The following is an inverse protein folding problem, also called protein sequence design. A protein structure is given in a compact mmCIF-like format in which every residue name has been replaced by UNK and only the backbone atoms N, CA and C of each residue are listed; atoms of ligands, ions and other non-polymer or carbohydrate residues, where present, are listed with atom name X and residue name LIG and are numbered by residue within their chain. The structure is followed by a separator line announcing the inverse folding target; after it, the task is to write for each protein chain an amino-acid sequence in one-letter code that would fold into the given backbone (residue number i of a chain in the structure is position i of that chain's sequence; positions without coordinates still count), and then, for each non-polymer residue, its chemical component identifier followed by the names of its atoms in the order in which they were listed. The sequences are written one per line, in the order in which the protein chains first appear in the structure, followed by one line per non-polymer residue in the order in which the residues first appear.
data_IF_030111690058
#
_entry.id   IF_030111690058
#
_cell.length_a   1.000
_cell.length_b   1.000
_cell.length_c   1.000
_cell.angle_alpha   90.00
_cell.angle_beta   90.00
_cell.angle_gamma   90.00
#
_symmetry.space_group_name_H-M   'P 1'
#
loop_
_entity.id
_entity.type
_entity.pdbx_description
1 polymer ?
#
# COMPACT_ATOMS: atom_id res chain seq x y z
N UNK A 1 20.87 0.48 -6.85
CA UNK A 1 20.06 -0.32 -5.92
C UNK A 1 20.67 -0.57 -4.84
N UNK A 2 20.74 -0.47 -3.32
CA UNK A 2 21.72 -0.81 -2.46
C UNK A 2 21.60 -1.87 -2.11
N UNK A 3 22.34 -3.05 -1.03
CA UNK A 3 22.33 -4.44 -0.45
C UNK A 3 20.91 -4.38 -0.41
N UNK A 4 20.16 -5.20 -0.46
CA UNK A 4 18.82 -5.49 -0.05
C UNK A 4 17.59 -4.97 -0.66
N UNK A 5 17.88 -4.30 -1.40
CA UNK A 5 17.15 -3.21 -2.22
C UNK A 5 16.67 -3.59 -4.11
N UNK A 6 15.64 -3.02 -3.97
CA UNK A 6 15.28 -3.56 -5.77
C UNK A 6 15.01 -2.12 -6.39
N UNK A 7 15.55 -1.49 -7.12
CA UNK A 7 14.84 -0.35 -8.36
C UNK A 7 13.91 -0.84 -9.18
N UNK A 8 13.21 0.41 -9.29
CA UNK A 8 11.95 -0.49 -9.90
C UNK A 8 11.42 0.69 -10.79
N UNK A 9 10.87 0.29 -12.06
CA UNK A 9 10.45 1.92 -12.78
C UNK A 9 8.85 1.35 -12.86
N UNK A 10 8.24 2.56 -12.09
CA UNK A 10 6.89 3.07 -11.88
C UNK A 10 5.59 2.73 -13.20
N UNK A 11 4.48 2.13 -13.55
CA UNK A 11 4.23 1.92 -14.39
C UNK A 11 2.62 2.70 -14.07
N UNK A 12 1.81 2.42 -13.35
CA UNK A 12 1.05 2.66 -12.72
C UNK A 12 0.40 3.11 -11.20
N UNK A 13 0.61 4.44 -10.81
CA UNK A 13 0.44 4.59 -9.01
C UNK A 13 -0.96 5.48 -8.85
N UNK A 14 -1.42 5.36 -7.98
CA UNK A 14 -3.12 5.24 -7.87
C UNK A 14 -2.35 6.70 -6.39
N UNK A 15 -3.52 7.60 -6.59
CA UNK A 15 -3.13 8.74 -5.75
C UNK A 15 -4.21 8.28 -4.40
N UNK A 16 -3.80 8.93 -3.58
CA UNK A 16 -4.44 8.10 -1.87
C UNK A 16 -4.93 9.54 -1.59
N UNK A 17 -5.88 8.92 -0.70
CA UNK A 17 -6.52 10.55 0.34
C UNK A 17 -5.61 11.31 1.38
N UNK A 18 -4.64 10.04 1.41
CA UNK A 18 -3.24 10.59 2.36
C UNK A 18 -2.52 11.22 1.45
N UNK A 19 -2.36 10.97 0.69
CA UNK A 19 -1.27 12.22 -0.17
C UNK A 19 -1.94 13.01 -0.82
N UNK A 20 -3.17 13.43 -1.12
CA UNK A 20 -3.98 14.58 -1.17
C UNK A 20 -3.93 15.10 0.29
N UNK A 21 -4.36 15.04 1.57
CA UNK A 21 -4.11 15.10 2.98
C UNK A 21 -2.60 15.91 3.45
N UNK A 22 -1.73 15.01 2.76
CA UNK A 22 -0.27 15.64 3.21
C UNK A 22 -0.05 16.83 2.35
N UNK A 23 0.22 16.97 0.78
CA UNK A 23 -0.22 17.77 -0.09
C UNK A 23 -0.91 19.08 0.30
N UNK A 24 -1.99 19.57 0.85
CA UNK A 24 -2.32 20.26 0.67
C UNK A 24 -2.41 20.89 2.52
N UNK A 25 -2.27 20.01 3.51
CA UNK A 25 -2.70 20.55 4.65
C UNK A 25 -1.16 19.67 5.81
N UNK A 26 0.04 18.78 5.33
CA UNK A 26 0.33 18.42 5.83
C UNK A 26 1.73 19.21 7.01
N UNK A 27 2.42 18.99 7.26
CA UNK A 27 3.10 18.06 7.28
C UNK A 27 2.22 16.88 8.60
N UNK A 28 1.20 15.59 7.88
CA UNK A 28 0.39 14.85 9.12
C UNK A 28 1.33 13.60 9.60
N UNK A 29 1.79 12.92 7.97
CA UNK A 29 2.21 11.32 8.54
C UNK A 29 4.27 11.56 8.16
N UNK A 30 4.27 12.53 7.02
CA UNK A 30 6.05 13.12 6.98
C UNK A 30 6.42 13.42 8.43
N UNK A 31 7.55 12.81 8.79
CA UNK A 31 8.10 12.68 10.24
C UNK A 31 8.58 14.21 10.56
N UNK A 32 8.26 14.63 11.55
CA UNK A 32 8.53 16.21 11.74
C UNK A 32 10.15 15.97 12.54
N UNK A 33 10.72 14.57 12.77
CA UNK A 33 11.65 14.61 13.55
C UNK A 33 12.56 13.21 12.56
N UNK A 34 14.00 12.98 12.50
CA UNK A 34 14.21 12.40 11.84
C UNK A 34 13.86 10.60 11.79
N UNK A 35 13.43 9.97 10.96
CA UNK A 35 12.68 8.90 11.08
C UNK A 35 13.78 7.74 11.47
N UNK A 36 13.80 6.85 12.20
CA UNK A 36 14.61 6.27 12.99
C UNK A 36 15.20 4.62 12.53
N UNK A 37 14.07 4.89 10.90
CA UNK A 37 14.73 3.80 10.11
C UNK A 37 15.78 3.93 8.89
N UNK A 38 14.62 5.49 8.78
CA UNK A 38 15.22 6.15 7.29
C UNK A 38 15.68 7.03 7.22
N UNK A 39 16.33 8.15 8.44
CA UNK A 39 16.83 9.08 8.49
C UNK A 39 15.66 10.38 7.83
N UNK A 40 14.95 9.94 7.40
CA UNK A 40 14.15 11.03 7.36
C UNK A 40 13.17 12.10 7.48
N UNK A 41 13.31 13.35 7.14
CA UNK A 41 12.52 14.53 7.99
C UNK A 41 11.39 15.48 7.79
N UNK A 42 11.20 16.68 8.21
CA UNK A 42 10.48 17.76 7.27
C UNK A 42 11.55 17.76 6.38
N UNK A 43 11.13 17.84 4.91
CA UNK A 43 11.41 18.01 3.66
C UNK A 43 10.68 17.46 2.28
N UNK A 44 11.75 17.98 1.06
CA UNK A 44 11.08 17.48 0.12
C UNK A 44 10.98 15.93 0.06
N UNK A 45 9.58 15.13 -0.33
CA UNK A 45 9.69 13.70 -0.46
C UNK A 45 8.85 13.30 -1.56
N UNK A 46 8.83 12.58 -2.35
CA UNK A 46 8.19 11.80 -3.44
C UNK A 46 7.28 11.51 -2.61
N UNK A 47 5.80 11.59 -3.02
CA UNK A 47 4.46 11.11 -2.53
C UNK A 47 4.60 9.54 -3.20
N UNK A 48 2.80 9.23 -2.80
CA UNK A 48 2.81 7.68 -3.73
C UNK A 48 2.81 6.84 -3.24
N UNK A 49 1.77 5.66 -2.85
CA UNK A 49 2.31 4.36 -2.38
C UNK A 49 1.16 3.06 -2.61
N UNK A 50 0.44 3.26 -4.13
CA UNK A 50 -0.13 2.61 -4.90
C UNK A 50 0.43 2.86 -5.56
N UNK A 51 0.88 1.34 -6.15
CA UNK A 51 1.65 1.58 -7.43
C UNK A 51 2.11 0.21 -7.81
N UNK A 52 2.11 -0.16 -8.94
CA UNK A 52 2.98 -1.13 -9.99
C UNK A 52 4.07 -0.69 -10.56
N UNK A 53 4.76 -1.26 -10.63
CA UNK A 53 6.17 -1.48 -11.55
C UNK A 53 6.83 -2.47 -12.03
N UNK A 54 8.02 -2.33 -12.75
CA UNK A 54 9.08 -3.20 -12.98
C UNK A 54 10.41 -3.16 -12.54
N UNK A 55 10.65 -4.28 -12.16
CA UNK A 55 11.79 -4.80 -11.77
C UNK A 55 13.43 -3.72 -12.69
N UNK A 56 14.23 -3.04 -12.29
CA UNK A 56 15.06 -2.67 -13.37
C UNK A 56 16.35 -2.83 -12.67
N UNK A 57 16.65 -3.18 -11.34
CA UNK A 57 17.94 -3.50 -10.95
C UNK A 57 17.57 -4.12 -9.61
N UNK A 58 18.64 -4.86 -9.40
CA UNK A 58 19.11 -5.30 -8.02
C UNK A 58 19.99 -5.84 -7.47
N UNK A 59 20.03 -5.16 -5.97
CA UNK A 59 21.20 -4.89 -5.21
C UNK A 59 21.62 -6.48 -4.83
N UNK A 60 22.56 -6.59 -4.32
CA UNK A 60 23.44 -7.63 -3.30
C UNK A 60 22.52 -7.97 -2.44
N UNK A 61 22.64 -9.22 -2.66
CA UNK A 61 21.73 -10.32 -1.62
C UNK A 61 20.05 -10.01 -1.94
N UNK A 62 19.73 -9.71 -2.83
CA UNK A 62 17.91 -9.47 -3.19
C UNK A 62 18.34 -11.09 -4.29
N UNK A 63 16.38 -11.60 -3.66
CA UNK A 63 16.81 -13.15 -4.26
C UNK A 63 15.19 -13.65 -4.46
N UNK A 64 13.82 -12.78 -4.05
CA UNK A 64 12.96 -12.73 -4.58
C UNK A 64 12.40 -12.27 -5.84
N UNK A 65 12.88 -11.12 -6.79
CA UNK A 65 12.77 -10.79 -7.74
C UNK A 65 14.45 -10.29 -8.32
N UNK A 66 13.91 -10.17 -10.08
CA UNK A 66 14.82 -10.12 -11.19
C UNK A 66 14.46 -8.93 -11.66
N UNK A 67 15.06 -8.27 -12.69
CA UNK A 67 14.96 -7.38 -13.56
C UNK A 67 14.11 -7.77 -14.88
N UNK A 68 12.79 -7.46 -14.94
CA UNK A 68 12.01 -7.59 -15.76
C UNK A 68 10.37 -8.06 -15.16
N UNK A 69 10.71 -8.46 -13.76
CA UNK A 69 9.71 -8.70 -13.03
C UNK A 69 8.91 -8.01 -13.04
N UNK A 70 7.21 -7.96 -12.98
CA UNK A 70 6.13 -7.21 -12.65
C UNK A 70 6.10 -7.45 -11.11
N UNK A 71 5.91 -6.36 -10.46
CA UNK A 71 5.83 -6.20 -9.01
C UNK A 71 4.79 -5.18 -8.68
N UNK A 72 4.03 -5.17 -7.03
CA UNK A 72 3.63 -4.10 -6.46
C UNK A 72 4.52 -4.06 -5.39
N UNK A 73 4.22 -3.05 -4.56
CA UNK A 73 5.22 -3.16 -3.28
C UNK A 73 4.20 -2.81 -2.53
N UNK A 74 4.68 -3.32 -0.87
CA UNK A 74 4.46 -3.07 0.32
C UNK A 74 4.77 -1.77 0.76
N UNK A 75 4.10 -0.84 1.16
CA UNK A 75 4.78 0.37 1.33
C UNK A 75 5.56 0.61 2.69
N UNK A 76 4.96 -0.26 3.28
CA UNK A 76 5.34 -0.14 5.42
C UNK A 76 6.88 -0.66 5.42
N UNK A 77 7.32 0.16 5.93
CA UNK A 77 8.69 0.45 6.00
C UNK A 77 9.40 -0.31 7.92
N UNK A 78 9.63 -1.55 8.44
CA UNK A 78 9.64 -1.83 9.41
C UNK A 78 11.36 -2.44 9.99
N UNK A 79 11.07 -2.47 11.23
CA UNK A 79 12.36 -2.47 11.88
C UNK A 79 13.32 -4.00 12.27
N UNK A 80 12.05 -4.81 11.46
CA UNK A 80 12.08 -6.57 11.54
C UNK A 80 12.34 -7.31 12.65
N UNK A 81 12.45 -6.37 14.08
CA UNK A 81 13.34 -6.81 14.97
C UNK A 81 12.51 -6.61 16.54
N UNK A 82 11.83 -5.56 16.80
CA UNK A 82 10.94 -5.69 17.46
C UNK A 82 9.78 -6.58 17.92
N UNK A 83 9.18 -6.26 19.19
CA UNK A 83 8.21 -7.58 19.56
C UNK A 83 6.80 -7.97 18.24
N UNK A 84 6.62 -6.79 17.57
CA UNK A 84 5.27 -7.36 16.84
C UNK A 84 6.01 -7.58 15.56
N UNK A 85 7.06 -7.00 14.90
CA UNK A 85 7.96 -7.74 13.42
C UNK A 85 8.12 -8.61 13.82
N UNK A 86 8.40 -9.73 14.77
CA UNK A 86 9.18 -10.67 15.03
C UNK A 86 7.99 -11.94 15.45
N UNK A 87 6.61 -11.34 15.57
CA UNK A 87 5.17 -12.00 15.82
C UNK A 87 4.20 -11.98 14.44
N UNK A 88 4.61 -11.09 13.51
CA UNK A 88 4.44 -10.89 12.24
C UNK A 88 3.46 -9.71 12.18
N UNK A 89 3.44 -9.04 12.84
CA UNK A 89 2.78 -7.70 13.08
C UNK A 89 3.19 -6.55 13.20
N UNK A 90 3.41 -6.91 11.58
CA UNK A 90 4.77 -5.27 11.14
C UNK A 90 3.92 -4.27 10.93
N UNK A 91 2.12 -3.68 10.64
CA UNK A 91 1.81 -2.32 11.06
C UNK A 91 1.75 -2.16 12.43
N UNK A 92 2.53 -2.95 13.43
CA UNK A 92 2.18 -2.54 14.66
C UNK A 92 3.88 -1.80 15.41
N UNK A 93 4.73 -2.12 14.17
CA UNK A 93 6.19 -1.80 14.22
C UNK A 93 6.69 -0.33 14.79
N UNK A 94 7.06 -0.48 16.19
CA UNK A 94 7.66 0.70 17.11
C UNK A 94 7.88 2.06 16.25
N UNK A 95 8.73 1.27 15.08
CA UNK A 95 9.55 2.36 14.31
C UNK A 95 8.89 2.12 12.41
N UNK A 96 7.67 2.02 12.95
CA UNK A 96 6.72 2.14 11.40
C UNK A 96 6.50 3.45 10.93
N UNK A 97 7.29 3.38 9.28
CA UNK A 97 7.34 4.03 8.39
C UNK A 97 6.79 3.75 7.02
N UNK A 98 5.97 4.44 6.39
CA UNK A 98 5.29 4.16 4.87
C UNK A 98 6.21 4.76 3.92
N UNK A 99 6.40 4.57 2.40
CA UNK A 99 6.59 4.72 1.74
C UNK A 99 5.67 5.71 0.79
N UNK A 100 6.16 7.20 0.04
CA UNK A 100 5.68 8.19 0.05
C UNK A 100 5.29 9.26 1.35
N UNK A 101 6.09 9.06 2.17
CA UNK A 101 5.87 9.30 3.66
C UNK A 101 7.18 9.51 4.63
N UNK A 102 7.78 8.39 5.19
CA UNK A 102 8.98 8.57 5.54
C UNK A 102 10.28 7.57 4.57
N UNK A 103 10.04 7.09 3.52
CA UNK A 103 10.77 7.22 2.54
C UNK A 103 10.10 7.33 1.22
N UNK A 104 11.23 7.68 0.28
CA UNK A 104 10.70 8.07 -1.33
C UNK A 104 9.55 7.26 -2.13
N UNK A 105 8.51 7.70 -2.43
CA UNK A 105 7.00 6.40 -2.89
C UNK A 105 7.51 7.10 -4.58
N UNK A 106 6.39 6.79 -5.11
CA UNK A 106 5.97 6.44 -6.33
C UNK A 106 5.67 7.30 -7.38
N UNK A 107 5.42 8.77 -6.95
CA UNK A 107 5.02 10.01 -8.34
C UNK A 107 6.24 9.83 -8.61
N UNK A 108 7.10 9.46 -9.49
CA UNK A 108 8.43 9.45 -9.66
C UNK A 108 8.54 8.04 -11.13
N UNK A 109 9.34 8.37 -12.18
CA UNK A 109 9.61 7.68 -13.25
C UNK A 109 10.25 5.66 -12.47
N UNK A 110 11.04 6.35 -10.81
CA UNK A 110 11.50 5.39 -10.92
C UNK A 110 11.82 5.45 -9.49
N UNK A 111 11.91 4.31 -8.54
CA UNK A 111 11.76 4.33 -6.84
C UNK A 111 13.12 3.47 -6.48
N UNK A 112 13.24 3.18 -5.53
CA UNK A 112 14.19 2.07 -4.97
C UNK A 112 13.51 1.76 -3.59
N UNK A 113 12.88 0.39 -3.30
CA UNK A 113 12.51 0.06 -1.99
C UNK A 113 13.17 -1.46 -1.35
N UNK A 114 13.02 -1.57 -0.48
CA UNK A 114 13.34 -2.92 0.46
C UNK A 114 12.69 -4.32 -0.39
N UNK A 115 13.74 -4.94 -0.16
CA UNK A 115 12.93 -6.43 -0.89
C UNK A 115 12.41 -7.02 -0.56
N UNK A 116 12.18 -6.87 1.03
CA UNK A 116 11.09 -7.69 1.67
C UNK A 116 9.92 -7.07 1.14
N UNK A 117 9.32 -5.56 0.56
CA UNK A 117 8.13 -5.03 0.53
C UNK A 117 7.86 -5.15 -1.61
N UNK A 118 9.04 -5.84 -1.98
CA UNK A 118 8.43 -6.31 -3.36
C UNK A 118 8.04 -7.15 -3.82
N UNK A 119 6.75 -7.59 -4.11
CA UNK A 119 5.60 -8.63 -4.18
C UNK A 119 5.50 -8.58 -5.96
N UNK A 120 6.03 -9.88 -6.69
CA UNK A 120 5.37 -10.65 -7.89
C UNK A 120 4.08 -10.40 -8.08
N UNK A 121 3.61 -9.62 -9.02
CA UNK A 121 2.12 -9.77 -9.73
C UNK A 121 2.45 -10.78 -11.15
N UNK A 122 0.93 -11.68 -10.82
CA UNK A 122 0.89 -12.68 -12.15
C UNK A 122 0.65 -11.71 -13.42
N UNK A 123 0.99 -12.59 -14.51
CA UNK A 123 0.97 -12.24 -16.21
C UNK A 123 -0.44 -11.57 -16.03
N UNK A 124 -1.82 -12.48 -15.74
CA UNK A 124 -2.90 -11.78 -15.76
C UNK A 124 -3.17 -11.21 -14.88
N UNK A 125 -2.40 -10.23 -14.31
CA UNK A 125 -3.00 -8.83 -13.72
C UNK A 125 -1.96 -7.76 -14.23
N UNK A 126 -3.31 -7.03 -14.99
CA UNK A 126 -2.60 -5.44 -15.02
C UNK A 126 -1.84 -4.74 -14.53
N UNK A 127 -1.36 -3.65 -14.99
CA UNK A 127 -0.27 -3.02 -14.41
C UNK A 127 -1.70 -1.97 -13.15
N UNK A 128 -2.47 -1.59 -13.63
CA UNK A 128 -3.48 -1.10 -13.21
C UNK A 128 -3.96 -1.73 -11.91
N UNK A 129 -4.67 -2.61 -12.15
CA UNK A 129 -4.80 -3.74 -11.10
C UNK A 129 -3.65 -4.10 -10.26
N UNK A 130 -2.76 -3.99 -10.54
CA UNK A 130 -1.33 -3.96 -9.97
C UNK A 130 -0.85 -2.89 -8.51
N UNK A 131 -1.52 -1.97 -9.38
CA UNK A 131 -1.56 -0.59 -8.48
C UNK A 131 -2.15 -0.57 -7.25
N UNK A 132 -3.84 -1.11 -7.59
CA UNK A 132 -4.81 -1.49 -6.57
C UNK A 132 -4.62 -2.41 -5.27
N UNK A 133 -3.71 -3.44 -5.54
CA UNK A 133 -3.41 -4.49 -4.76
C UNK A 133 -3.01 -3.51 -3.31
N UNK A 134 -2.76 -2.67 -3.06
CA UNK A 134 -2.03 -1.79 -2.03
C UNK A 134 -3.75 -1.35 -1.07
N UNK A 135 -4.53 -0.51 -1.75
CA UNK A 135 -5.41 -0.41 -1.15
C UNK A 135 -6.49 -1.61 -1.36
N UNK A 136 -6.42 -2.43 -1.71
CA UNK A 136 -7.22 -3.70 -1.83
C UNK A 136 -7.06 -4.51 -0.35
N UNK A 137 -5.51 -4.68 -0.32
CA UNK A 137 -5.29 -5.36 1.23
C UNK A 137 -5.68 -4.73 2.41
N UNK A 138 -5.70 -2.95 2.34
CA UNK A 138 -6.56 -2.14 3.01
C UNK A 138 -8.19 -2.92 3.17
N UNK A 139 -8.89 -2.91 2.63
CA UNK A 139 -10.71 -3.64 2.30
C UNK A 139 -10.49 -5.07 2.81
N UNK A 140 -9.32 -5.97 2.28
CA UNK A 140 -9.42 -7.60 2.94
C UNK A 140 -9.41 -7.21 4.19
N UNK A 141 -8.22 -6.42 4.82
CA UNK A 141 -8.08 -6.29 6.05
C UNK A 141 -9.09 -6.04 7.28
N UNK A 142 -9.92 -4.52 6.41
CA UNK A 142 -11.86 -4.50 6.96
C UNK A 142 -12.04 -5.60 7.17
N UNK A 143 -12.46 -6.44 5.94
CA UNK A 143 -13.13 -7.12 6.11
C UNK A 143 -12.72 -8.37 7.00
N UNK A 144 -11.51 -9.36 7.04
CA UNK A 144 -11.28 -9.89 8.08
C UNK A 144 -11.15 -9.25 9.47
N UNK A 145 -11.13 -7.92 9.79
CA UNK A 145 -11.57 -7.49 11.13
C UNK A 145 -13.22 -7.71 11.70
N UNK A 146 -13.65 -7.37 10.52
CA UNK A 146 -15.28 -7.66 11.03
C UNK A 146 -15.95 -8.68 11.08
N UNK A 147 -14.73 -9.75 11.36
CA UNK A 147 -15.34 -11.15 11.33
C UNK A 147 -15.98 -11.76 10.28
N UNK A 148 -16.15 -11.38 9.08
CA UNK A 148 -17.25 -11.76 8.18
C UNK A 148 -17.69 -12.91 8.29
N UNK A 149 -19.05 -13.76 8.75
CA UNK A 149 -19.59 -15.02 8.65
C UNK A 149 -20.38 -14.93 7.09
N UNK A 150 -20.24 -16.15 6.38
CA UNK A 150 -20.63 -16.96 5.52
C UNK A 150 -22.11 -16.49 5.31
N UNK A 151 -22.15 -16.16 4.36
CA UNK A 151 -24.43 -15.73 4.18
C UNK A 151 -24.65 -13.86 4.96
N UNK A 152 -23.78 -13.37 5.72
CA UNK A 152 -24.19 -11.97 6.89
C UNK A 152 -24.33 -11.39 5.84
N UNK A 153 -25.24 -10.10 6.10
CA UNK A 153 -25.63 -8.78 6.01
C UNK A 153 -24.39 -8.08 6.18
N UNK A 154 -23.78 -7.52 4.99
CA UNK A 154 -23.15 -6.26 5.31
C UNK A 154 -23.39 -4.44 5.01
N UNK A 155 -23.23 -3.96 5.76
CA UNK A 155 -23.22 -2.51 5.82
C UNK A 155 -21.88 -1.74 5.62
N UNK A 156 -21.61 -1.37 4.24
CA UNK A 156 -20.74 -0.01 3.97
C UNK A 156 -20.81 1.36 3.75
N UNK A 157 -20.07 2.42 4.86
CA UNK A 157 -20.31 3.59 4.76
C UNK A 157 -19.58 3.84 3.55
N UNK A 158 -19.67 4.57 2.94
CA UNK A 158 -19.54 5.54 1.96
C UNK A 158 -18.74 4.93 0.40
N UNK A 159 -19.53 4.99 -0.57
CA UNK A 159 -18.55 4.37 -1.80
C UNK A 159 -17.86 5.16 -2.61
N UNK A 160 -16.67 5.65 -1.40
CA UNK A 160 -14.77 6.81 -1.85
C UNK A 160 -14.61 4.96 -2.29
N UNK A 161 -12.94 5.00 -3.00
CA UNK A 161 -12.32 4.21 -3.51
C UNK A 161 -12.19 2.81 -2.33
N UNK A 162 -11.68 2.90 -1.22
CA UNK A 162 -11.79 2.24 0.00
C UNK A 162 -13.32 1.09 0.04
N UNK A 163 -14.19 1.77 0.17
CA UNK A 163 -15.79 1.33 0.26
C UNK A 163 -16.00 0.41 -0.80
N UNK A 164 -16.18 0.79 -1.90
CA UNK A 164 -15.93 -0.18 -3.21
C UNK A 164 -14.96 -1.45 -2.80
N UNK A 165 -14.06 -1.10 -2.63
CA UNK A 165 -13.15 -2.37 -2.66
C UNK A 165 -13.14 -3.02 -1.44
N UNK A 166 -14.21 -2.59 -0.13
CA UNK A 166 -14.43 -2.92 1.02
C UNK A 166 -15.72 -4.06 0.17
N UNK A 167 -16.67 -3.04 -0.26
CA UNK A 167 -17.97 -3.87 -1.00
C UNK A 167 -16.97 -5.34 -1.92
N UNK A 168 -16.18 -5.21 -2.46
CA UNK A 168 -15.89 -6.49 -3.87
C UNK A 168 -15.63 -7.41 -2.48
N UNK A 169 -14.30 -7.26 -1.99
CA UNK A 169 -13.49 -8.30 -0.84
C UNK A 169 -15.04 -8.82 0.13
N UNK A 170 -15.82 -8.11 0.33
CA UNK A 170 -16.97 -8.67 1.59
C UNK A 170 -18.22 -9.55 0.71
N UNK A 171 -18.47 -9.48 -0.91
CA UNK A 171 -18.61 -9.92 -0.94
C UNK A 171 -17.84 -11.64 -1.85
N UNK A 172 -16.50 -11.28 -2.36
CA UNK A 172 -15.58 -12.25 -2.24
C UNK A 172 -15.43 -13.32 -1.04
N UNK A 173 -15.61 -12.38 0.33
CA UNK A 173 -15.69 -13.12 1.45
C UNK A 173 -16.76 -14.26 2.11
N UNK A 174 -17.90 -13.96 1.14
CA UNK A 174 -18.72 -14.64 1.08
C UNK A 174 -19.95 -14.31 1.79
N UNK A 175 -20.37 -12.58 2.05
CA UNK A 175 -21.48 -11.74 1.87
C UNK A 175 -22.32 -12.42 1.95
N UNK A 176 -23.53 -12.59 2.16
CA UNK A 176 -24.91 -12.88 1.83
C UNK A 176 -25.56 -11.72 0.70
N UNK A 177 -25.80 -10.11 1.60
CA UNK A 177 -26.12 -8.93 1.40
C UNK A 177 -24.73 -7.71 1.58
N UNK A 178 -24.88 -6.58 0.75
CA UNK A 178 -24.10 -5.85 0.78
C UNK A 178 -25.14 -4.25 0.35
N UNK A 179 -24.73 -3.79 1.68
CA UNK A 179 -25.65 -2.56 1.13
C UNK A 179 -24.76 -1.36 1.90
N UNK A 180 -24.54 -0.34 0.73
CA UNK A 180 -23.65 0.54 0.46
C UNK A 180 -24.49 1.89 0.77
N UNK A 181 -24.20 2.59 1.85
CA UNK A 181 -24.93 4.09 2.15
C UNK A 181 -23.54 4.78 1.59
N UNK A 182 -24.05 5.81 0.69
CA UNK A 182 -23.49 7.05 0.37
C UNK A 182 -24.25 7.95 -0.20
N UNK A 183 -23.59 9.36 1.22
CA UNK A 183 -24.68 10.31 0.27
C UNK A 183 -24.71 11.41 -0.79
N UNK A 184 -23.33 11.12 -1.69
CA UNK A 184 -23.13 11.99 -2.72
C UNK A 184 -23.90 11.10 -3.87
N UNK A 185 -24.90 11.36 -4.48
CA UNK A 185 -25.77 11.21 -5.84
C UNK A 185 -24.85 10.72 -6.64
N UNK A 186 -23.06 11.41 -7.32
CA UNK A 186 -22.47 11.22 -8.31
C UNK A 186 -21.71 10.13 -7.63
N UNK A 187 -22.08 9.47 -6.70
CA UNK A 187 -21.15 8.26 -6.11
C UNK A 187 -21.66 7.11 -5.91
N UNK A 188 -23.33 7.18 -5.99
CA UNK A 188 -24.19 6.39 -6.20
C UNK A 188 -24.33 5.94 -7.31
N UNK A 189 -24.32 6.14 -8.46
CA UNK A 189 -24.65 6.55 -10.14
C UNK A 189 -22.93 5.55 -10.23
#
# INVERSE_FOLDING_TARGET
AGPGQVKVRIKTCGICGSDLHEFKSGPFIIPAKPHPLTGRANGPIILGHEFSAEVVEVGEGVKSVKPGDRVTVNPLIYCGKCHYCRTGQYVMCTKLGTAGFAWDGAFAELGVFPEYGVLKIPDSVSDDAGAFVEPLAVAVHAVKRARLKIGASVAVVGAGPIGLLVMQAARAAGAGKVFVIEPLKGRRE
#
